data_IF_152587883082
#
_entry.id   IF_152587883082
#
_cell.length_a   1.000
_cell.length_b   1.000
_cell.length_c   1.000
_cell.angle_alpha   90.00
_cell.angle_beta   90.00
_cell.angle_gamma   90.00
#
_symmetry.space_group_name_H-M   'P 1'
#
loop_
_entity.id
_entity.type
_entity.pdbx_description
1 polymer ?
#
# COMPACT_ATOMS: atom_id res chain seq x y z
N UNK A 1 -1.67 0.98 -17.52
CA UNK A 1 -2.07 1.16 -15.87
C UNK A 1 -3.45 1.71 -15.66
N UNK A 2 -4.56 1.24 -15.76
CA UNK A 2 -6.07 2.43 -15.80
C UNK A 2 -6.70 1.91 -14.47
N UNK A 3 -6.20 1.43 -13.51
CA UNK A 3 -6.85 0.69 -12.27
C UNK A 3 -6.38 1.19 -11.18
N UNK A 4 -5.31 1.96 -11.08
CA UNK A 4 -4.77 2.04 -9.75
C UNK A 4 -5.53 3.68 -8.61
N UNK A 5 -6.59 4.03 -9.61
CA UNK A 5 -6.70 5.24 -9.22
C UNK A 5 -7.97 5.21 -8.44
N UNK A 6 -8.61 4.19 -8.43
CA UNK A 6 -10.48 4.36 -8.58
C UNK A 6 -10.99 4.41 -6.86
N UNK A 7 -10.14 4.83 -6.51
CA UNK A 7 -10.23 4.30 -4.34
C UNK A 7 -9.36 5.11 -3.57
N UNK A 8 -8.42 5.43 -4.45
CA UNK A 8 -7.62 6.95 -3.11
C UNK A 8 -8.24 8.15 -2.64
N UNK A 9 -8.54 8.62 -1.73
CA UNK A 9 -8.70 9.55 -0.92
C UNK A 9 -8.01 10.77 -1.84
N UNK A 10 -7.15 10.84 -2.45
CA UNK A 10 -6.07 11.94 -2.96
C UNK A 10 -5.11 10.75 -3.76
N UNK A 11 -5.83 11.01 -5.20
CA UNK A 11 -4.88 10.16 -6.56
C UNK A 11 -3.62 10.77 -6.82
N UNK A 12 -3.27 11.57 -6.04
CA UNK A 12 -1.72 12.40 -6.24
C UNK A 12 -1.36 12.34 -4.97
N UNK A 13 -1.12 11.97 -4.09
CA UNK A 13 -0.65 11.26 -2.69
C UNK A 13 0.76 10.82 -2.73
N UNK A 14 1.43 11.81 -1.97
CA UNK A 14 3.61 10.91 -2.59
C UNK A 14 3.15 10.21 -1.37
N UNK A 15 2.46 10.12 -0.02
CA UNK A 15 2.25 8.89 1.26
C UNK A 15 1.13 8.74 1.71
N UNK A 16 0.67 7.51 1.45
CA UNK A 16 -0.33 6.78 1.86
C UNK A 16 -0.68 6.01 3.03
N UNK A 17 -1.73 5.82 3.43
CA UNK A 17 -2.12 5.00 4.90
C UNK A 17 -2.12 3.68 4.53
N UNK A 18 -2.15 2.95 5.34
CA UNK A 18 -2.51 1.62 5.05
C UNK A 18 -3.84 1.18 4.45
N UNK A 19 -5.01 2.02 4.55
CA UNK A 19 -6.18 2.20 4.59
C UNK A 19 -6.41 2.17 2.94
N UNK A 20 -5.39 2.86 2.28
CA UNK A 20 -5.24 3.47 1.11
C UNK A 20 -4.65 2.04 0.00
N UNK A 21 -3.57 1.80 0.83
CA UNK A 21 -2.93 0.72 0.20
C UNK A 21 -3.44 -0.56 0.02
N UNK A 22 -4.40 -1.00 0.72
CA UNK A 22 -5.41 -1.91 0.68
C UNK A 22 -6.59 -1.53 -0.47
N UNK A 23 -6.65 -0.42 -1.33
CA UNK A 23 -7.81 -0.11 -2.20
C UNK A 23 -7.27 -0.23 -3.59
N UNK A 24 -5.42 -0.22 -3.71
CA UNK A 24 -4.26 -0.25 -4.74
C UNK A 24 -4.82 -2.10 -5.33
N UNK A 25 -4.61 -3.13 -4.55
CA UNK A 25 -4.88 -4.55 -4.68
C UNK A 25 -6.51 -4.74 -5.79
N UNK A 26 -6.56 -5.45 -6.41
CA UNK A 26 -7.08 -6.17 -7.34
C UNK A 26 -8.01 -7.68 -7.46
N UNK A 27 -8.57 -8.14 -6.38
CA UNK A 27 -9.94 -7.35 -5.21
C UNK A 27 -8.49 -6.44 -4.25
N UNK A 28 -9.23 -5.38 -3.36
CA UNK A 28 -8.80 -4.93 -2.96
C UNK A 28 -9.18 -6.02 -1.28
N UNK A 29 -8.09 -5.50 -0.65
CA UNK A 29 -7.79 -6.86 0.58
C UNK A 29 -7.77 -5.75 1.82
N UNK A 30 -7.80 -6.71 3.07
CA UNK A 30 -8.27 -6.19 3.82
C UNK A 30 -7.09 -5.25 4.61
N UNK A 31 -7.05 -4.09 5.36
CA UNK A 31 -5.91 -3.82 6.37
C UNK A 31 -5.20 -4.76 7.58
N UNK A 32 -6.17 -6.05 7.81
CA UNK A 32 -5.20 -6.58 8.47
C UNK A 32 -4.48 -7.84 8.19
N UNK A 33 -4.93 -7.79 6.82
CA UNK A 33 -4.10 -8.51 5.56
C UNK A 33 -3.02 -8.32 5.31
N UNK A 34 -2.73 -7.10 4.79
CA UNK A 34 -1.96 -6.21 4.89
C UNK A 34 -0.83 -6.17 5.95
N UNK A 35 -1.35 -5.81 6.84
CA UNK A 35 -0.70 -5.97 8.48
C UNK A 35 0.08 -7.71 8.87
N UNK A 36 -0.44 -8.33 8.10
CA UNK A 36 -0.24 -9.87 8.73
C UNK A 36 0.88 -10.15 7.43
N UNK A 37 0.40 -9.86 6.08
CA UNK A 37 2.05 -9.47 5.39
C UNK A 37 3.47 -9.09 5.56
N UNK A 38 2.88 -7.90 6.24
CA UNK A 38 3.99 -7.32 6.39
C UNK A 38 4.86 -7.68 7.60
N UNK A 39 3.99 -8.58 8.74
CA UNK A 39 4.86 -9.43 9.87
C UNK A 39 5.02 -10.54 9.40
N UNK A 40 4.68 -11.41 8.12
CA UNK A 40 5.43 -12.21 7.65
C UNK A 40 6.26 -12.35 6.76
N UNK A 41 6.63 -10.89 6.09
CA UNK A 41 8.00 -10.38 5.25
C UNK A 41 7.59 -10.58 3.98
N UNK A 42 6.00 -11.15 3.71
CA UNK A 42 5.92 -11.20 2.39
C UNK A 42 5.35 -9.95 1.29
N UNK A 43 5.15 -8.87 2.18
CA UNK A 43 5.43 -7.58 1.81
C UNK A 43 5.94 -6.42 2.40
N UNK A 44 7.64 -6.27 1.55
CA UNK A 44 8.15 -5.19 2.98
C UNK A 44 7.93 -3.64 2.24
N UNK A 45 7.27 -3.06 3.47
CA UNK A 45 6.78 -1.66 3.04
C UNK A 45 7.30 -0.78 4.09
N UNK A 46 8.57 0.57 3.73
CA UNK A 46 9.17 1.13 4.54
C UNK A 46 7.84 1.82 5.29
N UNK A 47 8.08 2.47 6.61
CA UNK A 47 6.62 3.02 7.41
C UNK A 47 7.57 4.41 7.65
N UNK A 48 7.11 5.62 7.13
CA UNK A 48 7.18 7.07 7.76
C UNK A 48 6.70 7.48 8.67
N UNK A 49 6.99 7.75 9.44
CA UNK A 49 6.43 8.15 10.94
C UNK A 49 5.47 9.97 10.50
N UNK A 50 4.82 10.36 10.40
CA UNK A 50 4.47 11.48 10.79
C UNK A 50 3.21 11.81 12.11
N UNK A 51 4.15 12.41 13.18
CA UNK A 51 3.24 12.09 14.40
C UNK A 51 3.06 11.01 14.83
N UNK A 52 1.95 10.51 15.26
CA UNK A 52 1.91 9.01 15.78
C UNK A 52 1.40 8.25 14.70
N UNK A 53 1.17 8.77 13.78
CA UNK A 53 0.30 7.84 12.88
C UNK A 53 1.96 7.89 11.62
N UNK A 54 1.25 6.16 10.55
CA UNK A 54 2.14 5.70 9.88
C UNK A 54 1.99 5.83 8.60
N UNK A 55 2.89 6.35 7.44
CA UNK A 55 2.25 6.45 6.20
C UNK A 55 3.21 5.49 5.35
N UNK A 56 3.55 5.46 4.44
CA UNK A 56 4.10 4.81 3.59
C UNK A 56 4.12 5.44 2.20
N UNK A 57 5.80 5.80 1.40
CA UNK A 57 5.45 6.38 0.27
C UNK A 57 4.85 5.62 -1.12
N UNK A 58 4.20 6.21 -1.57
CA UNK A 58 3.36 5.58 -2.97
C UNK A 58 4.19 4.96 -4.20
N UNK A 59 5.37 5.14 -4.30
CA UNK A 59 6.47 4.82 -5.57
C UNK A 59 7.15 3.57 -4.66
N UNK A 60 7.33 3.73 -3.99
CA UNK A 60 7.79 2.26 -3.01
C UNK A 60 6.83 1.44 -2.63
N UNK A 61 5.52 1.49 -2.60
CA UNK A 61 4.33 0.55 -2.78
C UNK A 61 3.92 0.42 -3.69
N UNK A 62 3.94 0.88 -5.04
CA UNK A 62 3.79 0.52 -6.12
C UNK A 62 4.89 -0.74 -6.54
N UNK A 63 5.61 -0.24 -6.83
CA UNK A 63 7.11 -1.10 -6.50
C UNK A 63 6.82 -2.61 -6.16
N UNK A 64 6.58 -2.49 -4.85
CA UNK A 64 6.65 -3.74 -3.82
C UNK A 64 5.16 -4.02 -4.74
N UNK A 65 4.00 -3.90 -4.87
CA UNK A 65 3.14 -4.44 -5.36
C UNK A 65 3.04 -5.01 -6.65
N UNK A 66 3.55 -4.51 -7.56
CA UNK A 66 4.45 -5.11 -8.90
C UNK A 66 5.28 -6.32 -8.34
N UNK A 67 6.22 -6.01 -7.98
CA UNK A 67 7.49 -7.25 -7.51
C UNK A 67 6.23 -8.47 -7.09
N UNK A 68 5.49 -8.53 -6.17
CA UNK A 68 4.43 -9.55 -5.28
C UNK A 68 3.58 -10.33 -6.66
N UNK A 69 3.24 -9.09 -7.57
CA UNK A 69 2.49 -9.84 -8.81
C UNK A 69 3.08 -10.32 -10.18
N UNK A 70 4.84 -10.39 -9.44
CA UNK A 70 5.16 -10.99 -11.00
C UNK A 70 6.27 -12.26 -10.33
N UNK A 71 5.48 -12.76 -8.93
CA UNK A 71 5.90 -13.84 -8.66
C UNK A 71 4.50 -14.76 -8.55
#
# INVERSE_FOLDING_TARGET
MKWLHEGLINPEAEYLSLKEISKLFSPPISPVSLWKWQKQGKLQLTPYVFGNKKFYKRSEVIAEIERHKAM
#
